data_IF_852067848740
#
_entry.id   IF_852067848740
#
_cell.length_a   1.000
_cell.length_b   1.000
_cell.length_c   1.000
_cell.angle_alpha   90.00
_cell.angle_beta   90.00
_cell.angle_gamma   90.00
#
_symmetry.space_group_name_H-M   'P 1'
#
loop_
_entity.id
_entity.type
_entity.pdbx_description
1 polymer ?
#
# COMPACT_ATOMS: atom_id res chain seq x y z
N UNK A 1 -6.36 14.87 -10.09
CA UNK A 1 -5.09 14.36 -9.07
C UNK A 1 -5.39 14.71 -7.60
N UNK A 2 -5.37 13.26 -6.69
CA UNK A 2 -5.57 13.46 -5.13
C UNK A 2 -4.96 14.79 -4.56
N UNK A 3 -5.49 15.41 -3.78
CA UNK A 3 -4.77 16.50 -3.06
C UNK A 3 -3.50 16.15 -2.66
N UNK A 4 -3.38 15.21 -1.96
CA UNK A 4 -1.96 14.38 -0.90
C UNK A 4 -1.18 14.68 -2.45
N UNK A 5 -1.56 14.32 -3.80
CA UNK A 5 0.02 13.81 -4.80
C UNK A 5 -0.01 15.40 -5.38
N UNK A 6 -0.85 16.61 -5.19
CA UNK A 6 -0.15 17.77 -5.66
C UNK A 6 0.45 18.32 -4.43
N UNK A 7 -0.08 17.87 -3.30
CA UNK A 7 0.84 18.49 -2.23
C UNK A 7 2.54 17.63 -1.89
N UNK A 8 2.38 16.37 -2.41
CA UNK A 8 3.61 15.39 -2.87
C UNK A 8 4.76 16.36 -3.46
N UNK A 9 4.40 16.50 -4.98
CA UNK A 9 4.68 17.11 -6.26
C UNK A 9 5.50 18.36 -5.55
N UNK A 10 4.51 19.42 -4.92
CA UNK A 10 5.00 20.98 -4.66
C UNK A 10 5.93 20.37 -3.98
N UNK A 11 5.74 19.97 -2.56
CA UNK A 11 7.13 19.99 -1.78
C UNK A 11 8.22 19.15 -2.16
N UNK A 12 8.40 17.76 -3.43
CA UNK A 12 9.51 17.56 -4.07
C UNK A 12 9.91 18.45 -4.80
N UNK A 13 9.32 19.38 -5.64
CA UNK A 13 10.00 20.66 -6.50
C UNK A 13 10.42 21.63 -5.60
N UNK A 14 9.65 22.10 -4.94
CA UNK A 14 10.82 23.26 -3.70
C UNK A 14 11.88 22.48 -3.58
N UNK A 15 12.04 21.00 -2.65
CA UNK A 15 12.87 20.90 -2.07
C UNK A 15 14.11 20.57 -3.24
N UNK A 16 13.65 19.96 -4.59
CA UNK A 16 14.86 20.09 -5.41
C UNK A 16 15.68 21.25 -5.87
N UNK A 17 14.38 22.30 -5.61
CA UNK A 17 14.83 23.59 -6.17
C UNK A 17 15.75 24.26 -4.93
N UNK A 18 15.44 24.28 -3.73
CA UNK A 18 16.29 24.38 -2.47
C UNK A 18 18.15 23.95 -2.53
N UNK A 19 17.85 22.81 -3.23
CA UNK A 19 19.05 21.48 -2.91
C UNK A 19 20.00 22.08 -4.01
N UNK A 20 19.24 22.37 -5.52
CA UNK A 20 19.89 23.18 -6.76
C UNK A 20 20.60 24.69 -6.10
N UNK A 21 19.74 25.28 -5.33
CA UNK A 21 19.93 26.48 -4.77
C UNK A 21 21.53 26.44 -4.15
N UNK A 22 21.28 25.69 -3.21
CA UNK A 22 22.58 25.54 -2.32
C UNK A 22 23.60 24.58 -3.06
N UNK A 23 23.50 23.91 -3.92
CA UNK A 23 24.47 23.89 -5.23
C UNK A 23 25.29 24.66 -5.58
N UNK A 24 24.47 25.80 -5.90
CA UNK A 24 25.07 26.92 -6.88
C UNK A 24 25.76 28.02 -5.87
N UNK A 25 25.32 27.58 -4.77
CA UNK A 25 26.38 28.71 -3.89
C UNK A 25 27.72 28.00 -3.46
N UNK A 26 27.60 27.07 -3.68
CA UNK A 26 29.18 26.20 -2.78
C UNK A 26 30.47 26.89 -3.79
N UNK A 27 31.86 26.77 -2.98
CA UNK A 27 32.55 27.51 -4.02
C UNK A 27 32.96 26.74 -5.37
N UNK A 28 33.49 27.03 -6.07
CA UNK A 28 34.24 26.60 -7.45
C UNK A 28 34.46 25.59 -7.82
N UNK A 29 35.58 25.31 -6.39
CA UNK A 29 35.77 23.55 -6.58
C UNK A 29 34.70 22.67 -6.37
N UNK A 30 33.75 22.75 -5.50
CA UNK A 30 32.73 21.75 -5.44
C UNK A 30 31.34 21.79 -5.75
N UNK A 31 31.32 23.26 -6.39
CA UNK A 31 30.10 23.07 -7.24
C UNK A 31 29.53 22.43 -8.90
N UNK A 32 30.57 21.83 -9.26
CA UNK A 32 30.60 20.51 -10.27
C UNK A 32 30.02 18.94 -9.72
N UNK A 33 30.82 18.91 -8.46
CA UNK A 33 30.19 17.27 -7.89
C UNK A 33 29.38 17.50 -7.41
N UNK A 34 28.96 18.51 -7.02
CA UNK A 34 27.58 19.42 -6.01
C UNK A 34 26.01 19.06 -6.92
N UNK A 35 26.20 19.28 -8.08
CA UNK A 35 25.13 20.01 -9.38
C UNK A 35 24.71 18.08 -9.87
N UNK A 36 26.18 17.16 -10.07
CA UNK A 36 26.31 16.53 -10.39
C UNK A 36 25.29 15.27 -9.42
N UNK A 37 25.95 15.48 -8.19
CA UNK A 37 24.92 14.90 -6.80
C UNK A 37 23.62 14.96 -6.98
N UNK A 38 22.93 16.67 -6.52
CA UNK A 38 21.95 16.95 -7.02
C UNK A 38 21.22 16.61 -8.01
N UNK A 39 21.67 16.62 -9.47
CA UNK A 39 20.56 15.52 -10.52
C UNK A 39 20.64 14.78 -10.08
N UNK A 40 21.18 13.43 -9.81
CA UNK A 40 21.44 12.31 -9.61
C UNK A 40 20.04 11.68 -8.45
N UNK A 41 20.04 12.85 -7.55
CA UNK A 41 19.09 12.58 -6.41
C UNK A 41 17.61 12.82 -7.46
N UNK A 42 17.83 13.85 -8.10
CA UNK A 42 16.85 14.75 -9.35
C UNK A 42 15.66 12.96 -9.65
N UNK A 43 16.87 12.45 -10.60
CA UNK A 43 17.27 11.70 -11.26
C UNK A 43 16.62 10.05 -10.58
N UNK A 44 16.61 9.95 -9.42
CA UNK A 44 16.10 9.33 -8.51
C UNK A 44 14.77 9.41 -7.46
N UNK A 45 14.62 10.41 -7.26
CA UNK A 45 13.20 11.09 -6.82
C UNK A 45 12.18 11.02 -8.22
N UNK A 46 12.59 11.24 -9.46
CA UNK A 46 11.05 11.18 -10.04
C UNK A 46 11.44 9.81 -10.37
N UNK A 47 12.36 8.40 -10.74
CA UNK A 47 12.26 6.93 -10.38
C UNK A 47 11.01 6.64 -9.36
N UNK A 48 11.41 7.05 -7.74
CA UNK A 48 10.38 6.85 -7.33
C UNK A 48 8.97 6.78 -7.71
N UNK A 49 8.53 7.94 -8.17
CA UNK A 49 7.28 8.66 -8.59
C UNK A 49 6.61 7.62 -9.83
N UNK A 50 7.48 7.38 -10.69
CA UNK A 50 7.22 6.47 -11.59
C UNK A 50 7.24 5.40 -11.49
N UNK A 51 8.00 4.78 -10.38
CA UNK A 51 7.94 2.79 -10.37
C UNK A 51 6.93 2.57 -9.29
N UNK A 52 6.25 3.62 -8.33
CA UNK A 52 5.66 3.52 -7.36
C UNK A 52 4.45 2.50 -7.40
N UNK A 53 3.64 3.15 -8.58
CA UNK A 53 2.20 2.58 -8.98
C UNK A 53 2.27 0.58 -9.16
N UNK A 54 3.31 0.55 -10.51
CA UNK A 54 3.80 -0.81 -10.77
C UNK A 54 3.91 -1.53 -9.47
N UNK A 55 5.06 -1.01 -8.54
CA UNK A 55 5.25 -1.64 -7.37
C UNK A 55 4.30 -2.37 -6.19
N UNK A 56 3.39 -1.02 -6.42
CA UNK A 56 1.97 -1.55 -5.39
C UNK A 56 1.48 -2.34 -5.99
N UNK A 57 0.99 -2.52 -7.34
CA UNK A 57 0.91 -3.28 -8.32
C UNK A 57 0.93 -5.32 -7.88
N UNK A 58 2.26 -4.70 -8.51
CA UNK A 58 2.95 -6.17 -7.93
C UNK A 58 2.87 -6.62 -6.25
N UNK A 59 3.07 -6.32 -5.88
CA UNK A 59 2.99 -6.29 -4.10
C UNK A 59 1.45 -6.59 -3.94
N UNK A 60 0.58 -6.37 -4.34
CA UNK A 60 -0.91 -6.73 -3.89
C UNK A 60 -0.65 -7.49 -4.71
N UNK A 61 -0.60 -7.86 -5.79
CA UNK A 61 -0.89 -9.35 -6.54
C UNK A 61 0.00 -10.34 -6.28
N UNK A 62 0.67 -10.38 -5.48
CA UNK A 62 2.00 -11.50 -4.68
C UNK A 62 1.02 -11.33 -3.13
N UNK A 63 0.39 -10.53 -2.42
CA UNK A 63 -0.48 -10.85 -1.54
C UNK A 63 -1.87 -11.09 -1.46
N UNK A 64 -2.29 -11.01 -2.71
CA UNK A 64 -3.43 -12.01 -3.26
C UNK A 64 -3.62 -13.52 -3.13
N UNK A 65 -2.23 -13.20 -4.00
CA UNK A 65 -2.28 -14.89 -4.14
C UNK A 65 -1.54 -15.61 -3.06
N UNK A 66 -0.75 -14.80 -2.18
CA UNK A 66 -0.54 -16.09 -0.81
C UNK A 66 -1.85 -15.95 0.35
N UNK A 67 -2.82 -14.76 0.47
CA UNK A 67 -4.00 -14.81 0.89
C UNK A 67 -5.29 -15.87 0.49
N UNK A 68 -4.83 -15.89 -1.44
CA UNK A 68 -5.74 -17.19 -1.78
C UNK A 68 -5.23 -18.36 -1.11
N UNK A 69 -4.10 -18.66 -0.99
CA UNK A 69 -3.95 -20.43 -1.16
C UNK A 69 -4.52 -20.16 0.88
N UNK A 70 -3.75 -19.15 1.67
CA UNK A 70 -4.56 -19.41 2.71
C UNK A 70 -5.90 -19.80 3.06
N UNK A 71 -6.74 -19.03 2.51
CA UNK A 71 -8.44 -18.83 2.27
C UNK A 71 -8.80 -20.14 2.13
N UNK A 72 -8.07 -21.17 1.11
CA UNK A 72 -7.74 -22.19 0.59
C UNK A 72 -7.44 -23.40 1.37
N UNK A 73 -6.83 -23.40 2.27
CA UNK A 73 -6.48 -24.12 3.51
C UNK A 73 -7.23 -24.07 4.62
N UNK A 74 -7.41 -22.68 4.74
CA UNK A 74 -8.72 -22.39 5.81
C UNK A 74 -9.38 -23.06 5.48
N UNK A 75 -10.52 -22.83 4.19
CA UNK A 75 -12.00 -22.69 4.16
C UNK A 75 -12.10 -23.38 3.21
N UNK A 76 -11.59 -24.72 3.17
CA UNK A 76 -12.15 -26.18 2.25
C UNK A 76 -13.60 -26.04 1.78
N UNK A 77 -13.46 -26.32 0.49
CA UNK A 77 -15.11 -26.06 -0.41
C UNK A 77 -16.16 -24.38 -0.28
N UNK A 78 -14.96 -23.34 0.65
CA UNK A 78 -15.69 -22.16 0.40
C UNK A 78 -15.59 -21.33 -0.91
N UNK A 79 -16.43 -20.35 -1.47
CA UNK A 79 -15.60 -19.23 -2.43
C UNK A 79 -16.19 -17.92 -1.85
N UNK A 80 -14.83 -17.53 -2.06
CA UNK A 80 -14.64 -16.10 -1.97
C UNK A 80 -13.89 -15.46 -2.88
N UNK A 81 -14.64 -13.71 -3.02
CA UNK A 81 -13.89 -12.79 -3.67
C UNK A 81 -12.89 -12.04 -2.79
N UNK A 82 -11.87 -11.54 -3.59
CA UNK A 82 -10.66 -10.89 -3.08
C UNK A 82 -10.33 -9.43 -3.70
N UNK A 83 -10.97 -8.35 -3.15
CA UNK A 83 -10.88 -6.59 -3.90
C UNK A 83 -10.08 -5.67 -3.01
N UNK A 84 -9.64 -5.33 -3.40
CA UNK A 84 -8.98 -3.79 -2.35
C UNK A 84 -9.79 -2.59 -2.35
N UNK A 85 -9.89 -1.42 -1.39
CA UNK A 85 -9.85 -0.20 -1.95
C UNK A 85 -8.55 0.59 -2.83
N UNK A 86 -9.20 0.94 -3.53
CA UNK A 86 -8.31 1.87 -4.37
C UNK A 86 -8.64 3.72 -4.10
N UNK A 87 -7.89 4.18 -4.00
CA UNK A 87 -7.25 5.51 -3.58
C UNK A 87 -6.16 5.46 -2.55
N UNK A 88 -6.08 6.97 -2.71
CA UNK A 88 -4.74 7.39 -1.92
C UNK A 88 -4.89 7.08 -0.50
N UNK A 89 -6.24 7.52 0.08
CA UNK A 89 -6.84 7.24 1.69
C UNK A 89 -6.51 5.97 1.93
N UNK A 90 -6.59 5.00 1.56
CA UNK A 90 -6.35 3.54 1.53
C UNK A 90 -4.97 2.63 1.46
N UNK A 91 -4.58 1.99 2.68
CA UNK A 91 -3.85 1.05 2.70
C UNK A 91 -3.79 -0.28 1.45
N UNK A 92 -3.21 0.08 0.44
CA UNK A 92 -3.22 -0.90 -0.84
C UNK A 92 -3.18 -2.20 -0.40
N UNK A 93 -2.44 -2.67 0.64
CA UNK A 93 -1.84 -3.76 1.10
C UNK A 93 -2.94 -4.60 1.96
N UNK A 94 -4.31 -3.84 2.16
CA UNK A 94 -5.33 -3.94 3.07
C UNK A 94 -6.61 -4.92 1.94
N UNK A 95 -6.46 -6.39 2.00
CA UNK A 95 -7.49 -7.18 0.88
C UNK A 95 -8.54 -7.25 1.48
N UNK A 96 -9.82 -7.00 1.17
CA UNK A 96 -11.08 -7.42 1.36
C UNK A 96 -11.33 -8.83 0.60
N UNK A 97 -12.06 -9.28 1.62
CA UNK A 97 -12.63 -10.60 1.15
C UNK A 97 -13.76 -10.83 1.58
N UNK A 98 -14.59 -11.04 0.89
CA UNK A 98 -16.08 -11.48 0.76
C UNK A 98 -16.75 -13.14 0.25
N UNK A 99 -16.87 -14.01 1.31
CA UNK A 99 -17.44 -15.41 0.84
C UNK A 99 -18.86 -14.88 0.87
N UNK A 100 -18.80 -15.79 -0.76
CA UNK A 100 -19.99 -15.71 -1.54
C UNK A 100 -21.54 -16.80 -0.35
N UNK A 101 -21.30 -17.68 0.91
CA UNK A 101 -22.06 -18.17 1.45
C UNK A 101 -22.54 -16.93 2.69
N UNK A 102 -21.69 -16.09 2.80
CA UNK A 102 -21.88 -14.83 3.99
C UNK A 102 -22.00 -13.26 3.27
N UNK A 103 -23.22 -13.53 2.99
CA UNK A 103 -23.51 -12.14 2.36
C UNK A 103 -23.58 -10.73 2.99
N UNK A 104 -22.70 -9.60 2.36
CA UNK A 104 -22.57 -8.13 3.12
C UNK A 104 -21.54 -8.36 3.71
N UNK A 105 -21.33 -9.23 4.49
CA UNK A 105 -19.84 -9.48 5.34
C UNK A 105 -18.88 -9.13 4.57
N UNK A 106 -17.54 -8.17 5.15
CA UNK A 106 -16.21 -8.05 4.45
C UNK A 106 -15.47 -8.47 5.49
N UNK A 107 -14.20 -8.96 5.06
CA UNK A 107 -13.40 -9.45 6.36
C UNK A 107 -11.69 -8.70 5.36
N UNK A 108 -11.14 -7.64 6.23
CA UNK A 108 -10.19 -7.41 5.85
C UNK A 108 -8.73 -7.83 6.49
N UNK A 109 -8.00 -8.79 5.48
CA UNK A 109 -6.80 -9.21 6.13
C UNK A 109 -5.74 -8.33 5.59
N UNK A 110 -4.89 -8.47 6.59
CA UNK A 110 -3.26 -7.77 6.01
C UNK A 110 -2.42 -9.06 6.11
N UNK A 111 -1.37 -9.17 4.65
CA UNK A 111 -0.59 -9.90 4.67
C UNK A 111 0.23 -9.63 4.72
N UNK A 112 1.08 -9.77 5.65
CA UNK A 112 2.78 -9.73 6.14
C UNK A 112 4.13 -10.37 4.89
N UNK A 113 3.55 -11.99 4.66
CA UNK A 113 3.94 -13.38 4.14
C UNK A 113 3.23 -13.93 3.92
N UNK A 114 3.41 -15.26 3.86
CA UNK A 114 2.66 -16.45 3.76
C UNK A 114 2.68 -17.29 4.48
N UNK A 115 3.36 -17.12 6.04
CA UNK A 115 3.34 -17.61 7.43
C UNK A 115 2.82 -16.39 8.27
N UNK A 116 2.51 -15.80 7.87
CA UNK A 116 1.98 -14.48 8.99
C UNK A 116 0.81 -14.04 8.15
N UNK A 117 -0.71 -14.05 7.72
CA UNK A 117 -1.57 -13.49 7.34
C UNK A 117 -2.69 -13.70 8.61
N UNK A 118 -3.32 -12.40 8.92
CA UNK A 118 -4.43 -12.10 10.05
C UNK A 118 -4.96 -11.35 9.20
N UNK A 119 -6.67 -11.44 10.01
CA UNK A 119 -7.46 -11.00 9.63
C UNK A 119 -7.21 -9.48 10.99
N UNK A 120 -7.60 -8.35 10.16
CA UNK A 120 -7.24 -6.87 11.05
C UNK A 120 -8.77 -6.21 11.28
N UNK A 121 -9.43 -6.57 10.62
CA UNK A 121 -11.44 -6.14 10.91
C UNK A 121 -12.41 -6.81 10.14
N UNK A 122 -13.40 -6.46 11.05
CA UNK A 122 -14.50 -7.12 9.83
C UNK A 122 -15.31 -6.30 10.26
N UNK A 123 -16.48 -6.22 8.87
CA UNK A 123 -17.36 -4.70 8.56
C UNK A 123 -18.65 -5.79 7.94
N UNK A 124 -19.59 -5.88 9.19
CA UNK A 124 -21.04 -6.36 9.24
C UNK A 124 -21.93 -5.94 8.31
N UNK A 125 -22.58 -6.42 8.13
CA UNK A 125 -23.72 -5.76 7.05
C UNK A 125 -24.44 -4.54 7.55
N UNK A 126 -24.96 -3.70 7.10
CA UNK A 126 -25.73 -2.06 7.42
C UNK A 126 -24.70 -2.13 8.70
N UNK A 127 -23.43 -1.86 8.67
CA UNK A 127 -22.40 -1.61 10.03
C UNK A 127 -22.66 -1.36 11.03
N UNK A 128 -23.33 -2.89 11.60
CA UNK A 128 -23.85 -2.96 12.94
C UNK A 128 -22.97 -3.62 13.41
N UNK A 129 -22.01 -3.04 14.10
CA UNK A 129 -20.59 -3.24 14.79
C UNK A 129 -20.44 -4.88 16.06
N UNK A 130 -21.81 -5.20 16.30
CA UNK A 130 -21.88 -5.86 17.40
C UNK A 130 -22.19 -7.42 17.40
N UNK A 131 -22.36 -7.69 16.12
CA UNK A 131 -22.21 -9.19 15.47
C UNK A 131 -20.94 -9.48 14.97
N UNK A 132 -20.19 -10.97 15.31
CA UNK A 132 -19.15 -11.54 14.47
C UNK A 132 -19.85 -11.98 13.40
N UNK A 133 -19.46 -12.38 11.75
CA UNK A 133 -19.81 -13.42 11.29
C UNK A 133 -18.67 -14.54 10.93
N UNK A 134 -19.57 -15.68 10.15
CA UNK A 134 -19.04 -17.01 10.56
C UNK A 134 -17.28 -17.07 10.23
N UNK A 135 -17.33 -16.08 9.53
CA UNK A 135 -15.62 -16.20 9.37
C UNK A 135 -14.61 -15.39 10.03
N UNK A 136 -15.03 -14.86 10.72
CA UNK A 136 -14.26 -13.92 11.72
C UNK A 136 -13.24 -14.90 12.58
N UNK A 137 -12.02 -14.34 11.72
CA UNK A 137 -10.88 -14.87 13.06
C UNK A 137 -10.46 -13.97 13.66
N UNK A 138 -10.39 -14.41 15.36
CA UNK A 138 -9.98 -13.59 16.36
C UNK A 138 -7.96 -13.89 16.29
N UNK A 139 -7.84 -12.02 16.19
CA UNK A 139 -6.36 -12.10 16.40
C UNK A 139 -5.87 -12.61 18.14
N UNK A 140 -5.07 -13.75 17.86
CA UNK A 140 -4.35 -14.51 19.06
C UNK A 140 -2.47 -13.54 18.75
N UNK A 141 -2.83 -13.01 19.91
CA UNK A 141 -0.95 -12.68 20.02
C UNK A 141 -0.38 -13.95 20.37
N UNK A 142 0.32 -14.60 19.66
CA UNK A 142 1.42 -15.17 20.16
C UNK A 142 2.66 -14.69 19.76
#
# INVERSE_FOLDING_TARGET
MHPITAIEIIFSVVFVLIIFGVALLLPRKLRKPSLIIVSSITVLLLFSFAIRPYWIDYQVSRKTEQLNHYLEERYPNQEWEISRQVGRQYNPYHLQVRFKNEKGWIYIYSVVNEKKIHQSVWIPPGGKFFEEGKHYESYQLE
#
